data_IF_682244921985
#
_entry.id   IF_682244921985
#
_cell.length_a   1.000
_cell.length_b   1.000
_cell.length_c   1.000
_cell.angle_alpha   90.00
_cell.angle_beta   90.00
_cell.angle_gamma   90.00
#
_symmetry.space_group_name_H-M   'P 1'
#
loop_
_entity.id
_entity.type
_entity.pdbx_description
1 polymer ?
#
# COMPACT_ATOMS: atom_id res chain seq x y z
N UNK A 1 1.28 -8.47 -26.37
CA UNK A 1 1.35 -6.97 -27.05
C UNK A 1 1.77 -6.77 -25.51
N UNK A 2 3.08 -6.83 -25.30
CA UNK A 2 3.07 -6.36 -24.19
C UNK A 2 2.75 -4.44 -23.94
N UNK A 3 2.07 -4.50 -22.64
CA UNK A 3 2.03 -2.48 -22.30
C UNK A 3 3.00 -1.89 -22.52
N UNK A 4 3.55 -1.11 -23.96
CA UNK A 4 4.85 -0.42 -24.20
C UNK A 4 4.93 0.69 -23.28
N UNK A 5 4.08 0.95 -22.08
CA UNK A 5 4.27 2.14 -21.41
C UNK A 5 4.91 2.26 -19.89
N UNK A 6 4.82 0.88 -19.42
CA UNK A 6 4.62 0.37 -17.96
C UNK A 6 4.19 1.17 -16.82
N UNK A 7 2.83 1.99 -17.69
CA UNK A 7 1.59 2.56 -16.51
C UNK A 7 1.13 2.05 -16.22
N UNK A 8 0.37 0.83 -17.02
CA UNK A 8 -0.80 -0.35 -16.45
C UNK A 8 -0.44 -1.53 -16.41
N UNK A 9 -0.86 -2.59 -15.83
CA UNK A 9 -1.28 -3.85 -15.75
C UNK A 9 -0.70 -4.13 -14.00
N UNK A 10 -1.40 -5.26 -13.72
CA UNK A 10 -1.00 -5.68 -12.19
C UNK A 10 0.60 -5.72 -11.54
N UNK A 11 1.67 -5.72 -12.74
CA UNK A 11 3.00 -5.46 -12.19
C UNK A 11 3.41 -4.85 -12.55
N UNK A 12 3.11 -3.75 -13.14
CA UNK A 12 3.41 -2.20 -13.77
C UNK A 12 4.18 -1.09 -12.96
N UNK A 13 4.77 -0.61 -13.32
CA UNK A 13 5.78 0.62 -12.67
C UNK A 13 5.25 1.20 -11.71
N UNK A 14 3.58 1.94 -12.55
CA UNK A 14 3.15 2.83 -11.97
C UNK A 14 2.11 2.04 -10.01
N UNK A 15 1.61 0.42 -10.76
CA UNK A 15 1.17 -0.52 -9.41
C UNK A 15 2.09 -0.51 -8.31
N UNK A 16 4.12 -0.87 -9.04
CA UNK A 16 4.94 -0.98 -8.02
C UNK A 16 5.01 0.39 -7.04
N UNK A 17 5.03 1.74 -7.40
CA UNK A 17 5.05 2.89 -6.59
C UNK A 17 3.87 2.91 -5.93
N UNK A 18 2.84 2.69 -6.10
CA UNK A 18 1.66 2.59 -4.87
C UNK A 18 2.10 1.74 -4.11
N UNK A 19 2.19 0.18 -4.19
CA UNK A 19 2.76 -0.57 -3.38
C UNK A 19 3.73 -0.15 -2.25
N UNK A 20 4.82 0.23 -2.89
CA UNK A 20 6.00 0.83 -2.22
C UNK A 20 5.40 2.09 -1.19
N UNK A 21 4.37 2.99 -1.65
CA UNK A 21 3.80 4.09 -1.09
C UNK A 21 2.64 3.30 0.39
N UNK A 22 2.19 2.27 0.04
CA UNK A 22 1.51 1.78 1.18
C UNK A 22 2.91 1.00 2.19
N UNK A 23 3.99 0.25 1.68
CA UNK A 23 4.48 -0.18 2.54
C UNK A 23 5.27 0.83 3.44
N UNK A 24 5.72 2.08 2.78
CA UNK A 24 6.08 3.31 3.57
C UNK A 24 5.25 3.84 4.72
N UNK A 25 4.27 3.35 4.02
CA UNK A 25 2.95 4.59 5.01
C UNK A 25 2.66 3.49 6.59
N UNK A 26 2.79 1.93 6.38
CA UNK A 26 3.34 1.03 7.12
C UNK A 26 3.87 1.23 7.88
N UNK A 27 5.47 1.41 7.66
CA UNK A 27 6.91 1.95 8.59
C UNK A 27 6.56 3.47 9.21
N UNK A 28 5.91 4.51 8.68
CA UNK A 28 5.27 5.65 9.08
C UNK A 28 4.31 5.02 10.72
N UNK A 29 3.36 4.58 10.38
CA UNK A 29 2.51 4.06 11.22
C UNK A 29 3.33 3.28 11.99
N UNK A 30 4.14 2.49 12.06
CA UNK A 30 4.61 1.70 13.15
C UNK A 30 5.83 2.19 14.09
N UNK A 31 6.09 3.87 13.52
CA UNK A 31 7.17 4.54 14.51
C UNK A 31 6.36 5.89 14.79
N UNK A 32 5.01 6.02 14.70
CA UNK A 32 4.16 7.64 14.86
C UNK A 32 4.08 7.46 16.33
N UNK A 33 3.73 6.72 17.28
CA UNK A 33 3.24 6.20 18.37
C UNK A 33 4.73 6.30 19.35
N UNK A 34 6.05 6.72 18.58
CA UNK A 34 7.58 6.53 19.54
C UNK A 34 8.02 7.85 18.91
N UNK A 35 7.71 8.25 17.74
CA UNK A 35 8.92 9.24 17.20
C UNK A 35 7.79 10.52 17.43
N UNK A 36 9.09 11.64 18.44
CA UNK A 36 8.39 13.25 19.01
C UNK A 36 8.94 14.33 18.01
N UNK A 37 7.37 15.10 18.26
CA UNK A 37 8.03 16.10 17.39
C UNK A 37 8.94 16.72 18.41
N UNK A 38 9.19 18.43 17.88
CA UNK A 38 10.05 19.19 18.50
C UNK A 38 9.78 19.79 19.80
N UNK A 39 8.64 19.51 20.37
CA UNK A 39 8.37 20.19 21.63
C UNK A 39 8.08 18.93 22.79
N UNK A 40 9.24 17.56 22.12
CA UNK A 40 8.64 16.04 23.12
C UNK A 40 7.35 15.41 23.03
N UNK A 41 6.29 15.42 21.83
CA UNK A 41 5.08 15.15 22.24
C UNK A 41 5.44 13.91 20.87
N UNK A 42 4.97 12.97 20.73
CA UNK A 42 4.81 11.64 20.08
C UNK A 42 3.78 12.08 18.70
N UNK A 43 3.88 12.09 17.91
CA UNK A 43 3.59 12.16 16.88
C UNK A 43 1.91 11.14 16.47
N UNK A 44 1.69 10.49 17.65
CA UNK A 44 0.23 9.49 17.50
C UNK A 44 0.48 9.15 18.91
N UNK A 45 -1.07 8.63 18.72
CA UNK A 45 -1.17 7.73 20.35
C UNK A 45 -0.75 6.17 19.63
N UNK A 46 -0.42 4.87 20.60
CA UNK A 46 -0.14 3.97 20.05
C UNK A 46 -1.79 3.48 19.27
N UNK A 47 -1.58 2.77 18.04
CA UNK A 47 -2.58 2.31 17.43
C UNK A 47 -3.15 1.39 17.94
N UNK A 48 -4.91 0.87 18.17
CA UNK A 48 -4.80 -0.04 18.37
C UNK A 48 -5.46 -0.83 17.11
N UNK A 49 -5.90 -2.37 17.10
CA UNK A 49 -6.38 -3.21 16.20
C UNK A 49 -7.08 -2.85 15.36
N UNK A 50 -8.27 -1.73 15.52
CA UNK A 50 -9.52 -1.32 14.75
C UNK A 50 -8.43 0.10 13.99
N UNK A 51 -7.81 0.75 14.48
CA UNK A 51 -6.84 1.58 13.31
C UNK A 51 -6.17 0.93 12.69
N UNK A 52 -5.25 -0.13 12.81
CA UNK A 52 -4.57 -0.72 11.99
C UNK A 52 -6.02 -1.42 10.44
N UNK A 53 -7.13 -1.81 11.23
CA UNK A 53 -7.91 -2.39 10.50
C UNK A 53 -8.44 -1.42 9.29
N UNK A 54 -8.73 -0.10 10.19
CA UNK A 54 -8.78 0.91 9.21
C UNK A 54 -8.49 1.79 7.97
N UNK A 55 -6.63 1.26 8.38
CA UNK A 55 -6.05 1.47 7.52
C UNK A 55 -5.82 0.71 6.53
N UNK A 56 -6.00 -0.54 6.44
CA UNK A 56 -6.15 -1.74 5.56
C UNK A 56 -7.70 -1.84 5.01
N UNK A 57 -8.77 -1.23 5.44
CA UNK A 57 -9.45 -0.56 4.70
C UNK A 57 -9.51 0.55 3.55
N UNK A 58 -8.94 1.34 4.22
CA UNK A 58 -8.60 2.41 3.29
C UNK A 58 -7.64 2.25 1.93
N UNK A 59 -6.30 1.40 2.04
CA UNK A 59 -6.00 1.02 1.26
C UNK A 59 -6.21 0.07 0.01
N UNK A 60 -7.66 -0.89 0.70
CA UNK A 60 -8.10 -1.74 -0.09
C UNK A 60 -8.73 -1.03 -1.09
N UNK A 61 -9.52 -0.14 -0.56
CA UNK A 61 -10.50 1.12 -1.21
C UNK A 61 -10.07 1.29 -2.73
N UNK A 62 -8.94 1.71 -2.40
CA UNK A 62 -8.14 2.42 -3.39
C UNK A 62 -7.07 1.40 -4.93
N UNK A 63 -6.99 0.00 -4.31
CA UNK A 63 -7.28 -1.39 -5.56
C UNK A 63 -8.06 -1.66 -6.76
N UNK A 64 -7.60 -1.36 -7.79
CA UNK A 64 -8.20 -1.54 -8.88
C UNK A 64 -9.38 -2.15 -9.26
N UNK A 65 -9.30 -3.64 -7.97
CA UNK A 65 -10.60 -4.54 -8.47
C UNK A 65 -11.49 -3.96 -7.38
N UNK A 66 -11.27 -3.28 -6.62
CA UNK A 66 -12.27 -3.03 -5.62
C UNK A 66 -13.30 -1.92 -6.28
N UNK A 67 -11.93 -0.51 -6.98
CA UNK A 67 -12.75 0.38 -8.05
C UNK A 67 -13.84 -0.48 -9.33
N UNK A 68 -13.21 -0.98 -9.92
CA UNK A 68 -13.62 -1.57 -10.92
C UNK A 68 -15.16 -2.38 -10.26
N UNK A 69 -15.03 -3.59 -9.51
CA UNK A 69 -16.18 -3.62 -9.04
C UNK A 69 -17.10 -2.65 -8.03
N UNK A 70 -16.80 -1.89 -7.51
CA UNK A 70 -17.80 -0.75 -7.10
C UNK A 70 -18.40 0.35 -7.98
N UNK A 71 -17.96 0.26 -9.49
CA UNK A 71 -18.48 0.64 -10.53
C UNK A 71 -19.39 -0.15 -11.59
N UNK A 72 -19.48 -1.45 -10.96
CA UNK A 72 -19.90 -2.35 -11.81
C UNK A 72 -18.79 -2.87 -12.85
N UNK A 73 -18.27 -2.89 -12.93
CA UNK A 73 -17.10 -2.52 -14.23
C UNK A 73 -16.42 -4.94 -13.47
N UNK A 74 -16.38 -5.06 -15.16
CA UNK A 74 -15.37 -6.62 -14.54
C UNK A 74 -14.01 -5.84 -14.60
N UNK A 75 -13.29 -7.14 -13.41
CA UNK A 75 -12.14 -6.98 -12.84
C UNK A 75 -11.04 -7.42 -14.20
N UNK A 76 -10.24 -6.41 -14.06
CA UNK A 76 -9.40 -6.42 -15.64
C UNK A 76 -7.54 -5.97 -14.64
N UNK A 77 -6.89 -6.96 -14.72
CA UNK A 77 -5.49 -6.93 -14.02
C UNK A 77 -4.58 -5.84 -15.16
N UNK A 78 -4.97 -5.89 -16.78
CA UNK A 78 -4.25 -5.45 -17.23
C UNK A 78 -4.09 -3.69 -17.99
N UNK A 79 -5.70 -3.40 -16.81
CA UNK A 79 -5.53 -1.93 -16.71
C UNK A 79 -5.30 -1.48 -15.62
N UNK A 80 -5.09 -2.16 -14.68
CA UNK A 80 -4.45 -1.35 -13.09
C UNK A 80 -3.81 -0.76 -13.05
N UNK A 81 -3.37 0.69 -12.13
CA UNK A 81 -2.66 1.76 -11.89
C UNK A 81 -2.24 1.64 -10.85
N UNK A 82 -2.97 1.04 -9.93
CA UNK A 82 -3.32 1.08 -8.27
C UNK A 82 -2.90 -0.39 -7.91
N UNK A 83 -2.85 -1.84 -8.32
CA UNK A 83 -2.96 -2.82 -8.44
C UNK A 83 -4.66 -3.59 -7.93
N UNK A 84 -4.44 -4.40 -7.19
CA UNK A 84 -5.36 -5.15 -6.26
C UNK A 84 -5.26 -4.68 -5.11
N UNK A 85 -6.82 -4.99 -4.22
CA UNK A 85 -6.68 -4.40 -3.03
C UNK A 85 -5.85 -5.25 -2.02
N UNK A 86 -5.75 -6.47 -2.49
CA UNK A 86 -4.77 -7.93 -1.11
C UNK A 86 -3.54 -7.16 -1.34
N UNK A 87 -2.71 -6.54 -2.90
CA UNK A 87 -1.26 -6.70 -2.63
C UNK A 87 -1.25 -4.64 -1.77
N UNK A 88 -2.73 -3.80 -2.13
CA UNK A 88 -2.42 -3.17 -1.29
C UNK A 88 -2.15 -3.11 0.19
N UNK A 89 -3.10 -4.41 0.54
CA UNK A 89 -3.01 -4.53 2.15
C UNK A 89 -1.78 -5.30 2.93
N UNK A 90 -1.22 -6.25 1.61
CA UNK A 90 0.09 -7.08 2.30
C UNK A 90 1.27 -5.88 2.31
N UNK A 91 0.62 -4.86 1.37
CA UNK A 91 2.52 -4.16 1.51
C UNK A 91 2.62 -3.10 2.63
N UNK A 92 1.18 -2.66 2.58
CA UNK A 92 1.04 -1.74 4.23
C UNK A 92 1.33 -2.50 5.59
N UNK A 93 1.22 -3.79 5.35
CA UNK A 93 1.41 -4.61 6.42
C UNK A 93 3.18 -5.17 6.67
N UNK A 94 3.16 -5.59 5.38
CA UNK A 94 4.62 -5.28 5.61
C UNK A 94 5.86 -4.50 5.83
N UNK A 95 5.34 -3.26 5.71
CA UNK A 95 6.00 -2.18 6.26
C UNK A 95 5.77 -1.81 7.57
N UNK A 96 4.22 -2.19 8.08
CA UNK A 96 3.78 -1.54 9.64
C UNK A 96 4.70 -2.84 10.42
N UNK A 97 4.95 -4.27 9.97
CA UNK A 97 5.30 -5.57 10.71
C UNK A 97 6.76 -5.13 10.86
N UNK A 98 7.17 -4.56 9.83
CA UNK A 98 8.71 -5.07 9.57
C UNK A 98 9.10 -3.90 10.24
N UNK A 99 8.59 -2.68 9.73
CA UNK A 99 9.30 -1.28 10.64
C UNK A 99 10.74 -0.76 9.97
N UNK A 100 11.10 -1.52 8.65
CA UNK A 100 11.60 -0.51 8.06
C UNK A 100 11.88 -0.44 6.21
N UNK A 101 12.17 0.79 6.10
CA UNK A 101 11.83 1.04 4.54
C UNK A 101 12.93 0.00 3.44
N UNK A 102 14.07 -0.71 3.82
CA UNK A 102 14.51 -1.71 3.33
C UNK A 102 13.49 -2.95 2.82
N UNK A 103 12.51 -3.16 3.79
CA UNK A 103 11.21 -4.01 3.12
C UNK A 103 10.75 -3.13 2.22
N UNK A 104 10.63 -2.51 2.10
CA UNK A 104 9.77 -1.39 0.84
C UNK A 104 9.85 -1.38 -0.55
N UNK A 105 11.10 -2.08 -1.11
CA UNK A 105 11.73 -2.34 -2.24
C UNK A 105 10.33 -2.91 -3.23
N UNK A 106 9.36 -2.43 -3.70
CA UNK A 106 8.39 -3.50 -4.61
C UNK A 106 9.29 -3.73 -6.00
N UNK A 107 10.41 -2.83 -6.59
CA UNK A 107 11.14 -3.07 -7.48
C UNK A 107 12.01 -4.28 -8.09
N UNK A 108 12.19 -4.92 -6.55
CA UNK A 108 13.55 -6.09 -6.08
C UNK A 108 12.48 -7.60 -5.91
N UNK A 109 11.41 -7.62 -6.21
CA UNK A 109 9.87 -8.64 -5.82
C UNK A 109 9.52 -8.89 -7.39
N UNK A 110 9.04 -10.21 -7.51
CA UNK A 110 8.14 -10.63 -8.84
C UNK A 110 6.43 -10.87 -7.58
N UNK A 111 7.04 -11.33 -6.53
CA UNK A 111 5.60 -11.61 -5.55
C UNK A 111 5.40 -10.00 -4.80
N UNK A 112 4.30 -9.49 -5.96
CA UNK A 112 3.78 -8.05 -5.61
C UNK A 112 2.74 -8.50 -4.97
#
# INVERSE_FOLDING_TARGET
LDNQDGRTGATSQGVRIELMADCLAGVWAKHASTTEDADGNTLLKPLTETDVQSALSAAASVGDDHIQRSSGSTVNPDSWTHGSSEQRQQWFMTGYDGGTIKQCNTFDTDAL
#
